data_IF_638629186860
#
_entry.id   IF_638629186860
#
_cell.length_a   1.000
_cell.length_b   1.000
_cell.length_c   1.000
_cell.angle_alpha   90.00
_cell.angle_beta   90.00
_cell.angle_gamma   90.00
#
_symmetry.space_group_name_H-M   'P 1'
#
loop_
_entity.id
_entity.type
_entity.pdbx_description
1 polymer ?
#
# COMPACT_ATOMS: atom_id res chain seq x y z
N UNK A 1 2.27 2.23 -12.81
CA UNK A 1 0.92 2.48 -12.12
C UNK A 1 1.22 3.52 -11.44
N UNK A 2 1.95 3.14 -9.98
CA UNK A 2 1.68 3.79 -9.06
C UNK A 2 2.07 4.97 -9.17
N UNK A 3 3.74 5.18 -9.95
CA UNK A 3 3.81 7.00 -10.34
C UNK A 3 3.25 8.00 -11.16
N UNK A 4 2.07 6.84 -11.79
CA UNK A 4 1.69 7.19 -12.81
C UNK A 4 -0.38 7.51 -12.68
N UNK A 5 -0.79 6.89 -13.47
CA UNK A 5 -2.12 6.96 -13.59
C UNK A 5 -3.00 6.89 -12.03
N UNK A 6 -2.10 6.37 -10.97
CA UNK A 6 -3.03 6.70 -9.57
C UNK A 6 -2.66 7.41 -9.27
N UNK A 7 -0.84 8.45 -9.13
CA UNK A 7 -0.88 9.50 -8.75
C UNK A 7 -1.82 10.77 -9.22
N UNK A 8 -2.08 10.89 -11.09
CA UNK A 8 -2.18 12.00 -11.71
C UNK A 8 -4.12 11.49 -11.36
N UNK A 9 -4.58 10.32 -11.01
CA UNK A 9 -6.31 10.52 -10.85
C UNK A 9 -6.67 10.45 -9.55
N UNK A 10 -5.49 10.61 -8.48
CA UNK A 10 -5.86 10.78 -7.19
C UNK A 10 -5.50 12.52 -6.59
N UNK A 11 -4.84 12.97 -7.36
CA UNK A 11 -3.97 14.88 -7.02
C UNK A 11 -4.19 15.09 -8.32
N UNK A 12 -5.53 16.15 -8.43
CA UNK A 12 -6.20 16.78 -9.54
C UNK A 12 -5.95 18.42 -8.99
N UNK A 13 -5.52 19.13 -10.22
CA UNK A 13 -5.56 20.32 -10.01
C UNK A 13 -6.58 21.47 -10.02
N UNK A 14 -7.20 21.64 -9.39
CA UNK A 14 -8.24 22.76 -9.26
C UNK A 14 -7.78 23.80 -10.11
N UNK A 15 -8.47 24.49 -11.46
CA UNK A 15 -8.41 25.88 -11.35
C UNK A 15 -8.21 26.56 -10.95
N UNK A 16 -7.06 27.86 -10.39
CA UNK A 16 -6.63 28.41 -9.70
C UNK A 16 -8.25 29.53 -9.75
N UNK A 17 -8.98 29.54 -8.87
CA UNK A 17 -9.89 30.47 -8.69
C UNK A 17 -9.00 31.41 -7.60
N UNK A 18 -9.75 32.65 -8.15
CA UNK A 18 -9.02 34.31 -7.22
C UNK A 18 -9.13 33.99 -6.11
N UNK A 19 -9.79 32.91 -5.15
CA UNK A 19 -9.52 32.59 -3.77
C UNK A 19 -8.45 31.79 -3.46
N UNK A 20 -7.40 32.08 -2.75
CA UNK A 20 -6.25 31.70 -1.69
C UNK A 20 -7.72 30.21 -1.02
N UNK A 21 -7.94 29.19 -1.81
CA UNK A 21 -8.65 28.04 -0.84
C UNK A 21 -6.84 27.00 -0.75
N UNK A 22 -5.92 27.58 -0.08
CA UNK A 22 -4.82 27.21 0.38
C UNK A 22 -5.59 25.93 1.29
N UNK A 23 -6.33 24.92 1.06
CA UNK A 23 -6.97 23.99 1.72
C UNK A 23 -6.49 22.23 0.84
N UNK A 24 -5.98 22.02 1.84
CA UNK A 24 -4.88 20.61 1.67
C UNK A 24 -5.60 19.47 0.95
N UNK A 25 -7.04 20.28 -0.09
CA UNK A 25 -8.37 19.11 -0.67
C UNK A 25 -7.76 18.69 -1.68
N UNK A 26 -7.96 17.24 -2.19
CA UNK A 26 -7.90 16.85 -3.71
C UNK A 26 -9.56 16.50 -4.19
N UNK A 27 -9.94 17.16 -5.10
CA UNK A 27 -11.46 17.15 -5.55
C UNK A 27 -10.86 15.89 -6.78
N UNK A 28 -11.40 14.57 -7.14
CA UNK A 28 -11.35 14.09 -8.01
C UNK A 28 -12.86 14.25 -9.02
N UNK A 29 -12.25 14.63 -10.44
CA UNK A 29 -13.44 15.00 -11.67
C UNK A 29 -13.62 16.79 -10.85
N UNK A 30 -13.61 17.12 -10.27
CA UNK A 30 -13.88 18.37 -9.12
C UNK A 30 -14.94 18.71 -8.43
N UNK A 31 -15.90 17.40 -8.40
CA UNK A 31 -17.36 16.84 -7.56
C UNK A 31 -17.08 15.90 -6.58
N UNK A 32 -15.68 15.38 -6.77
CA UNK A 32 -15.78 14.03 -5.70
C UNK A 32 -14.33 14.54 -4.51
N UNK A 33 -14.78 14.80 -3.21
CA UNK A 33 -13.80 15.38 -2.24
C UNK A 33 -12.56 13.85 -1.99
N UNK A 34 -11.90 13.85 -2.21
CA UNK A 34 -11.12 12.53 -1.31
C UNK A 34 -10.56 12.73 0.04
N UNK A 35 -11.13 12.05 1.15
CA UNK A 35 -11.22 11.51 1.96
C UNK A 35 -10.09 11.40 2.83
N UNK A 36 -8.88 12.03 3.77
CA UNK A 36 -7.88 11.77 4.52
C UNK A 36 -7.03 11.55 3.40
N UNK A 37 -6.37 10.86 3.50
CA UNK A 37 -5.24 10.34 2.51
C UNK A 37 -4.85 8.70 2.32
N UNK A 38 -4.79 8.08 0.49
CA UNK A 38 -4.42 6.86 0.49
C UNK A 38 -3.46 6.39 1.48
N UNK A 39 -4.11 4.90 1.45
CA UNK A 39 -2.98 4.07 2.38
C UNK A 39 -2.47 3.11 1.16
N UNK A 40 -1.07 2.75 1.14
CA UNK A 40 -0.85 1.53 0.80
C UNK A 40 -0.51 0.43 1.76
N UNK A 41 -0.80 -0.85 1.54
CA UNK A 41 -0.12 -1.86 2.30
C UNK A 41 0.07 -3.32 1.52
N UNK A 42 1.59 -4.20 2.14
CA UNK A 42 1.25 -5.11 1.65
C UNK A 42 1.60 -6.11 2.84
N UNK A 43 1.49 -7.34 2.26
CA UNK A 43 2.32 -8.85 2.97
C UNK A 43 2.80 -9.11 2.26
N UNK A 44 3.79 -9.91 2.90
CA UNK A 44 5.06 -10.82 2.63
C UNK A 44 4.91 -12.03 3.30
N UNK A 45 6.15 -12.73 2.79
CA UNK A 45 6.11 -14.48 3.46
C UNK A 45 7.64 -14.46 3.89
N UNK A 46 7.78 -15.20 4.70
CA UNK A 46 8.92 -15.26 5.47
C UNK A 46 10.48 -16.38 4.88
N UNK A 47 11.53 -15.86 4.15
CA UNK A 47 12.59 -16.41 3.58
C UNK A 47 12.48 -18.27 4.40
N UNK A 48 12.56 -19.02 3.41
CA UNK A 48 12.97 -20.38 3.79
C UNK A 48 11.62 -20.97 4.47
N UNK A 49 10.41 -19.92 3.96
CA UNK A 49 8.99 -21.00 4.07
C UNK A 49 8.66 -22.22 3.61
N UNK A 50 9.46 -22.73 2.44
CA UNK A 50 9.43 -24.02 2.07
C UNK A 50 10.36 -25.24 2.20
N UNK A 51 10.81 -26.35 1.51
CA UNK A 51 11.74 -26.69 1.69
C UNK A 51 12.29 -26.74 0.26
N UNK A 52 13.69 -26.20 0.29
CA UNK A 52 14.54 -26.82 -1.30
C UNK A 52 14.73 -28.01 -1.13
N UNK A 53 14.12 -28.98 -2.03
CA UNK A 53 15.01 -30.28 -2.45
C UNK A 53 17.18 -30.09 -2.61
N UNK A 54 16.92 -31.76 -1.91
CA UNK A 54 18.72 -31.49 -1.43
C UNK A 54 19.15 -31.55 -2.68
N UNK A 55 18.97 -31.87 -3.57
CA UNK A 55 20.00 -31.92 -4.87
C UNK A 55 20.03 -30.12 -5.65
N UNK A 56 19.49 -29.21 -4.94
CA UNK A 56 19.38 -28.04 -5.68
C UNK A 56 20.14 -27.04 -4.48
N UNK A 57 19.99 -27.35 -3.16
CA UNK A 57 20.85 -26.32 -2.37
C UNK A 57 21.98 -25.59 -2.67
N UNK A 58 22.49 -26.28 -3.48
CA UNK A 58 23.53 -26.03 -3.71
C UNK A 58 23.44 -24.36 -4.46
N UNK A 59 22.59 -24.35 -5.24
CA UNK A 59 21.86 -23.95 -6.42
C UNK A 59 21.15 -22.58 -5.91
N UNK A 60 20.35 -22.99 -5.21
CA UNK A 60 18.90 -22.25 -4.68
C UNK A 60 19.09 -21.98 -3.07
N UNK A 61 19.31 -20.76 -2.62
CA UNK A 61 19.79 -20.37 -1.24
C UNK A 61 18.13 -20.03 -0.40
N UNK A 62 17.06 -19.34 -1.37
CA UNK A 62 16.23 -19.04 -1.34
C UNK A 62 14.48 -19.21 -1.10
N UNK A 63 13.69 -19.63 -0.22
CA UNK A 63 12.63 -20.40 -0.75
C UNK A 63 11.76 -19.46 -0.32
N UNK A 64 10.29 -19.30 -1.18
CA UNK A 64 9.28 -18.50 -0.47
C UNK A 64 8.01 -19.03 -1.10
N UNK A 65 7.09 -19.47 -0.22
CA UNK A 65 6.02 -20.22 -0.25
C UNK A 65 4.76 -19.72 -0.88
N UNK A 66 3.58 -20.14 -0.79
CA UNK A 66 2.38 -19.68 -1.07
C UNK A 66 2.30 -19.09 0.26
N UNK A 67 0.96 -17.73 0.19
CA UNK A 67 0.85 -16.80 1.68
C UNK A 67 -0.08 -18.06 2.16
N UNK A 68 0.47 -17.62 3.58
CA UNK A 68 -0.41 -18.43 4.91
C UNK A 68 -0.84 -17.35 5.92
N UNK A 69 -1.63 -17.54 6.99
CA UNK A 69 -1.35 -16.76 8.25
C UNK A 69 0.03 -17.40 8.85
N UNK A 70 0.39 -18.63 8.64
CA UNK A 70 1.31 -18.88 9.45
C UNK A 70 2.76 -18.73 8.83
N UNK A 71 2.51 -18.14 7.38
CA UNK A 71 4.20 -18.16 6.77
C UNK A 71 4.46 -17.29 6.32
N UNK A 72 3.48 -15.83 7.26
CA UNK A 72 3.57 -14.27 7.04
C UNK A 72 5.02 -13.83 7.65
N UNK A 73 5.58 -13.05 7.38
CA UNK A 73 6.42 -12.37 7.64
C UNK A 73 6.29 -10.89 8.67
N UNK A 74 7.01 -11.14 9.89
CA UNK A 74 6.51 -10.36 10.32
C UNK A 74 7.84 -9.21 11.10
N UNK A 75 8.65 -9.90 10.30
CA UNK A 75 9.86 -9.41 10.64
C UNK A 75 10.41 -8.06 10.08
N UNK A 76 10.92 -6.64 10.57
CA UNK A 76 11.26 -5.61 9.82
C UNK A 76 12.30 -5.89 8.84
N UNK A 77 11.95 -5.29 7.46
CA UNK A 77 13.35 -5.24 6.40
C UNK A 77 13.24 -4.08 6.19
N UNK A 78 14.35 -3.88 4.89
CA UNK A 78 15.03 -3.22 4.53
C UNK A 78 15.49 -2.00 4.93
N UNK A 79 15.06 -0.85 5.13
CA UNK A 79 15.93 0.29 5.80
C UNK A 79 14.80 0.22 7.64
N UNK A 80 14.34 -0.36 7.35
CA UNK A 80 13.41 -0.60 9.28
C UNK A 80 13.19 0.76 10.05
N UNK A 81 12.67 1.23 8.59
CA UNK A 81 12.36 3.15 9.23
C UNK A 81 11.31 3.64 9.02
N UNK A 82 10.51 3.89 9.62
CA UNK A 82 9.04 4.01 9.31
C UNK A 82 7.90 2.86 9.48
N UNK A 83 6.74 3.06 9.31
CA UNK A 83 5.47 1.97 9.34
C UNK A 83 5.09 1.19 7.87
N UNK A 84 6.10 1.67 6.49
CA UNK A 84 6.49 1.01 5.80
C UNK A 84 7.17 -0.30 5.64
N UNK A 85 8.02 -0.38 6.65
CA UNK A 85 9.28 -1.15 7.11
C UNK A 85 9.08 -2.35 8.08
N UNK A 86 8.17 -2.08 9.32
CA UNK A 86 7.92 -2.53 10.02
C UNK A 86 6.54 -3.17 10.19
N UNK A 87 6.55 -3.95 10.91
CA UNK A 87 5.19 -4.95 10.67
C UNK A 87 4.25 -4.50 11.78
N UNK A 88 2.73 -4.41 11.23
CA UNK A 88 1.70 -3.73 12.17
C UNK A 88 0.57 -4.63 12.43
N UNK A 89 0.15 -5.19 13.15
CA UNK A 89 -1.06 -6.34 13.49
C UNK A 89 -2.11 -6.14 13.01
N UNK A 90 -3.10 -6.81 12.62
CA UNK A 90 -4.31 -6.84 12.33
C UNK A 90 -4.85 -5.88 13.03
N UNK A 91 -4.72 -6.12 14.48
CA UNK A 91 -5.44 -5.32 15.47
C UNK A 91 -4.93 -4.26 15.74
N UNK A 92 -3.34 -3.58 15.78
CA UNK A 92 -3.17 -2.01 15.44
C UNK A 92 -3.24 -1.41 14.55
N UNK A 93 -3.88 -2.06 13.46
CA UNK A 93 -4.48 -1.17 12.12
C UNK A 93 -6.28 -1.09 12.22
N UNK A 94 -6.79 -1.86 13.47
CA UNK A 94 -8.36 -2.15 12.97
C UNK A 94 -8.42 -1.85 11.53
N UNK A 95 -7.63 -3.64 11.25
CA UNK A 95 -7.73 -4.28 10.02
C UNK A 95 -8.87 -5.31 10.14
N UNK A 96 -9.54 -5.38 9.19
CA UNK A 96 -10.05 -6.82 8.54
C UNK A 96 -9.07 -7.86 7.51
N UNK A 97 -9.48 -9.08 7.62
CA UNK A 97 -9.11 -10.25 6.34
C UNK A 97 -9.66 -9.93 5.35
N UNK A 98 -8.91 -9.76 4.28
CA UNK A 98 -9.67 -9.38 3.05
C UNK A 98 -9.50 -10.97 1.70
N UNK A 99 -10.62 -11.59 1.28
CA UNK A 99 -10.63 -12.33 0.68
C UNK A 99 -10.76 -12.36 -0.80
N UNK A 100 -9.13 -12.68 -1.06
CA UNK A 100 -8.88 -12.52 -2.53
C UNK A 100 -9.06 -13.75 -3.18
N UNK A 101 -9.19 -13.71 -5.08
CA UNK A 101 -9.38 -14.73 -6.10
C UNK A 101 -8.11 -16.20 -5.49
N UNK A 102 -6.96 -15.72 -4.90
CA UNK A 102 -6.19 -17.18 -4.14
C UNK A 102 -5.99 -17.35 -3.48
N UNK A 103 -6.03 -16.53 -1.77
CA UNK A 103 -6.11 -16.68 -0.58
C UNK A 103 -7.08 -15.24 0.28
N UNK A 104 -7.17 -15.60 0.98
CA UNK A 104 -7.40 -14.79 2.65
C UNK A 104 -6.41 -14.18 2.79
N UNK A 105 -6.38 -12.78 2.43
CA UNK A 105 -5.02 -12.11 3.17
C UNK A 105 -5.79 -11.32 4.73
N UNK A 106 -4.86 -11.14 5.76
CA UNK A 106 -5.16 -10.87 7.42
C UNK A 106 -4.76 -9.10 6.64
N UNK A 107 -5.70 -8.77 7.59
CA UNK A 107 -5.92 -6.84 7.83
C UNK A 107 -4.16 -6.76 8.18
N UNK A 108 -3.24 -7.39 8.39
CA UNK A 108 -1.78 -7.13 8.83
C UNK A 108 -0.94 -6.26 7.90
N UNK A 109 0.46 -6.37 8.07
CA UNK A 109 1.38 -6.39 7.44
C UNK A 109 1.75 -4.82 7.36
N UNK A 110 3.14 -4.44 6.40
CA UNK A 110 3.31 -3.12 6.67
C UNK A 110 2.76 -1.94 5.19
N UNK A 111 2.44 -0.86 6.42
CA UNK A 111 1.64 -0.18 5.27
C UNK A 111 2.33 1.49 4.80
N UNK A 112 1.94 2.45 4.31
CA UNK A 112 2.57 3.71 4.77
C UNK A 112 1.17 4.71 3.96
N UNK A 113 0.80 5.33 4.90
CA UNK A 113 0.20 6.50 4.24
C UNK A 113 0.52 7.47 3.27
N UNK A 114 0.08 7.84 2.38
CA UNK A 114 0.41 8.84 1.41
C UNK A 114 0.00 10.03 2.08
N UNK A 115 1.08 11.17 1.57
CA UNK A 115 0.79 12.25 1.20
C UNK A 115 -0.60 13.36 0.82
N UNK A 116 -1.38 14.43 0.92
CA UNK A 116 -2.19 15.21 0.83
C UNK A 116 -1.81 15.58 -0.38
N UNK A 117 -0.11 15.73 -0.76
CA UNK A 117 0.11 16.95 -2.27
C UNK A 117 0.83 15.31 -3.02
N UNK A 118 0.96 15.64 -4.60
CA UNK A 118 1.02 15.01 -5.39
C UNK A 118 2.83 14.35 -5.03
N UNK A 119 3.10 15.90 -5.10
CA UNK A 119 4.66 15.64 -5.14
C UNK A 119 5.20 15.07 -3.73
N UNK A 120 4.34 15.08 -2.57
CA UNK A 120 5.27 14.21 -1.82
C UNK A 120 5.19 12.85 -1.94
N UNK A 121 4.06 12.57 -2.05
CA UNK A 121 3.43 11.48 -2.48
C UNK A 121 4.25 10.62 -3.79
N UNK A 122 4.82 11.62 -4.98
CA UNK A 122 5.51 10.78 -5.58
C UNK A 122 7.10 10.67 -5.21
N UNK A 123 7.55 11.40 -3.85
CA UNK A 123 8.29 11.06 -3.29
C UNK A 123 8.64 10.13 -2.37
N UNK A 124 7.60 9.75 -1.56
CA UNK A 124 7.68 8.60 -1.28
C UNK A 124 7.46 7.38 -1.78
N UNK A 125 6.58 7.16 -2.60
CA UNK A 125 6.54 6.24 -4.17
C UNK A 125 8.02 5.82 -4.33
N UNK A 126 8.76 6.73 -4.98
CA UNK A 126 10.04 6.91 -5.40
C UNK A 126 11.33 6.29 -4.63
N UNK A 127 10.89 6.94 -3.36
CA UNK A 127 11.87 5.99 -2.22
C UNK A 127 11.04 4.91 -1.64
N UNK A 128 10.16 3.94 -2.06
CA UNK A 128 9.46 2.97 -1.88
C UNK A 128 9.98 2.07 -2.83
N UNK A 129 10.15 2.31 -3.98
CA UNK A 129 10.90 1.53 -5.54
C UNK A 129 12.50 2.07 -5.20
N UNK A 130 12.50 2.47 -4.65
CA UNK A 130 14.30 2.76 -5.03
C UNK A 130 14.89 1.66 -3.62
N UNK A 131 14.13 1.94 -2.51
CA UNK A 131 14.46 0.66 -1.45
C UNK A 131 13.74 -0.83 -1.54
N UNK A 132 13.40 -1.18 -2.42
CA UNK A 132 12.81 -1.61 -3.01
C UNK A 132 11.70 -2.86 -2.25
N UNK A 133 10.57 -1.61 -1.91
CA UNK A 133 9.51 -2.61 -1.02
C UNK A 133 8.75 -3.84 -1.59
N UNK A 134 8.95 -3.91 -2.77
CA UNK A 134 8.39 -5.41 -3.31
C UNK A 134 9.86 -6.20 -3.45
N UNK A 135 9.60 -7.12 -3.31
CA UNK A 135 10.92 -8.17 -3.28
C UNK A 135 10.26 -9.46 -3.35
N UNK A 136 10.91 -10.62 -3.50
CA UNK A 136 10.45 -12.29 -4.16
C UNK A 136 9.46 -12.77 -3.11
N UNK A 137 9.10 -11.87 -1.81
CA UNK A 137 8.56 -12.46 -0.66
C UNK A 137 6.85 -11.92 -0.36
N UNK A 138 6.97 -10.70 -1.57
CA UNK A 138 5.39 -10.11 -1.56
C UNK A 138 4.66 -10.64 -2.46
N UNK A 139 3.41 -11.06 -1.54
CA UNK A 139 2.20 -11.63 -2.09
C UNK A 139 1.26 -11.05 -2.59
N UNK A 140 0.98 -9.66 -1.38
CA UNK A 140 -0.13 -8.89 -1.51
C UNK A 140 0.01 -7.10 -1.74
N UNK A 141 -0.53 -6.54 -2.30
CA UNK A 141 -0.83 -5.26 -2.68
C UNK A 141 -2.05 -4.39 -1.92
N UNK A 142 -2.41 -3.75 -0.92
CA UNK A 142 -3.38 -3.69 -1.33
C UNK A 142 -3.20 -1.95 -1.04
N UNK A 143 -4.38 -0.73 -2.33
CA UNK A 143 -4.20 0.79 -2.28
C UNK A 143 -5.53 1.04 -1.31
N UNK A 144 -5.85 1.54 -0.53
CA UNK A 144 -7.17 1.87 0.04
C UNK A 144 -7.08 3.25 -0.17
N UNK A 145 -8.29 3.65 0.06
CA UNK A 145 -8.80 5.02 -0.21
C UNK A 145 -10.11 5.24 -0.17
N UNK A 146 -11.00 6.62 -0.02
CA UNK A 146 -12.01 6.92 0.25
C UNK A 146 -12.81 8.40 -0.48
N UNK A 147 -13.62 8.46 -1.39
CA UNK A 147 -14.01 9.34 -1.86
C UNK A 147 -15.59 9.66 -1.48
N UNK A 148 -15.52 11.12 -1.36
CA UNK A 148 -17.18 11.79 -1.51
C UNK A 148 -17.59 12.65 -2.30
N UNK A 149 -18.95 12.14 -2.56
CA UNK A 149 -19.70 13.11 -3.30
C UNK A 149 -20.35 14.18 -2.92
N UNK A 150 -20.48 15.44 -2.95
CA UNK A 150 -21.37 16.54 -2.29
C UNK A 150 -22.68 16.59 -2.91
N UNK A 151 -22.45 16.00 -4.23
CA UNK A 151 -23.73 17.24 -5.07
C UNK A 151 -24.49 15.57 -4.91
N UNK A 152 -24.49 14.10 -4.61
CA UNK A 152 -25.67 12.92 -4.13
C UNK A 152 -25.68 12.98 -2.91
N UNK A 153 -24.78 13.11 -2.07
CA UNK A 153 -24.36 12.35 -0.57
C UNK A 153 -24.01 11.20 -0.95
N UNK A 154 -23.20 11.26 -1.29
CA UNK A 154 -22.55 9.15 -1.70
C UNK A 154 -20.92 9.57 -1.29
N UNK A 155 -20.76 8.21 -0.07
CA UNK A 155 -19.10 7.38 0.24
C UNK A 155 -19.00 6.54 -0.95
N UNK A 156 -17.88 6.98 -1.45
CA UNK A 156 -17.49 5.18 -2.47
C UNK A 156 -15.50 5.11 -1.71
N UNK A 157 -15.94 3.77 -1.36
CA UNK A 157 -14.56 2.82 -0.78
C UNK A 157 -13.67 2.32 -1.35
N UNK A 158 -12.85 2.45 -2.05
CA UNK A 158 -11.67 1.95 -3.02
C UNK A 158 -10.93 1.05 -2.81
#
# INVERSE_FOLDING_TARGET
FAEGALLDGLYWKMQPSNKTEADNRSFIYYENLLLGVPRIRQLRVRNGSCSIPLDLRDEIKECYDVYSVSSEDRAPFGPRNGTAWIYTSEKDLNGSSHWGMIATYSGAGYYLDLSRTREETAAQVANLKKNVWLDRGTRAIFIDFSVYNANINLFCVI
#
